data_IF_083866712457
#
_entry.id   IF_083866712457
#
_cell.length_a   1.000
_cell.length_b   1.000
_cell.length_c   1.000
_cell.angle_alpha   90.00
_cell.angle_beta   90.00
_cell.angle_gamma   90.00
#
_symmetry.space_group_name_H-M   'P 1'
#
loop_
_entity.id
_entity.type
_entity.pdbx_description
1 polymer ?
#
# COMPACT_ATOMS: atom_id res chain seq x y z
N UNK A 1 36.99 -15.76 -51.01
CA UNK A 1 37.00 -15.39 -49.55
C UNK A 1 36.56 -13.93 -49.63
N UNK A 2 35.68 -13.46 -49.78
CA UNK A 2 35.06 -12.32 -50.53
C UNK A 2 34.84 -10.64 -49.33
N UNK A 3 35.41 -9.32 -49.76
CA UNK A 3 35.12 -8.40 -48.86
C UNK A 3 34.08 -8.81 -47.94
N UNK A 4 33.20 -9.06 -48.59
CA UNK A 4 31.40 -8.89 -47.31
C UNK A 4 31.47 -10.07 -46.52
N UNK A 5 32.70 -11.34 -46.49
CA UNK A 5 32.33 -12.30 -45.64
C UNK A 5 33.20 -11.78 -44.17
N UNK A 6 34.39 -10.87 -44.44
CA UNK A 6 34.97 -10.24 -43.71
C UNK A 6 34.33 -9.27 -42.86
N UNK A 7 33.46 -8.15 -43.41
CA UNK A 7 32.71 -7.19 -43.23
C UNK A 7 31.31 -7.75 -41.60
N UNK A 8 30.92 -8.76 -42.15
CA UNK A 8 29.94 -9.52 -41.76
C UNK A 8 30.62 -10.00 -40.26
N UNK A 9 31.67 -11.04 -40.45
CA UNK A 9 33.14 -11.31 -39.18
C UNK A 9 32.78 -10.34 -38.43
N UNK A 10 33.42 -9.03 -38.93
CA UNK A 10 33.53 -8.09 -38.14
C UNK A 10 31.92 -7.71 -37.16
N UNK A 11 31.22 -7.71 -38.13
CA UNK A 11 29.57 -6.83 -37.76
C UNK A 11 29.49 -8.13 -36.05
N UNK A 12 29.48 -9.16 -36.43
CA UNK A 12 28.99 -10.18 -35.81
C UNK A 12 30.21 -9.77 -34.60
N UNK A 13 31.23 -9.65 -34.22
CA UNK A 13 32.38 -9.70 -33.09
C UNK A 13 32.01 -8.21 -32.73
N UNK A 14 31.59 -7.06 -32.93
CA UNK A 14 30.85 -5.96 -33.01
C UNK A 14 29.99 -6.15 -31.75
N UNK A 15 28.71 -6.76 -32.57
CA UNK A 15 27.85 -7.24 -31.70
C UNK A 15 27.52 -8.18 -30.61
N UNK A 16 28.44 -9.19 -30.48
CA UNK A 16 29.19 -9.83 -28.66
C UNK A 16 29.75 -8.91 -28.11
N UNK A 17 30.59 -8.42 -28.76
CA UNK A 17 30.87 -7.04 -27.78
C UNK A 17 29.81 -6.19 -27.24
N UNK A 18 28.67 -5.54 -28.10
CA UNK A 18 27.65 -4.97 -27.99
C UNK A 18 26.81 -5.73 -26.53
N UNK A 19 26.73 -6.99 -27.05
CA UNK A 19 25.77 -8.35 -26.11
C UNK A 19 26.13 -7.97 -24.76
N UNK A 20 27.45 -7.94 -24.51
CA UNK A 20 28.26 -8.24 -23.22
C UNK A 20 28.27 -7.11 -22.48
N UNK A 21 27.87 -6.00 -23.16
CA UNK A 21 28.04 -4.19 -22.57
C UNK A 21 26.55 -4.26 -22.09
N UNK A 22 25.82 -4.55 -22.84
CA UNK A 22 24.33 -4.45 -23.06
C UNK A 22 23.78 -5.12 -21.70
N UNK A 23 23.94 -6.64 -21.76
CA UNK A 23 23.83 -7.43 -20.56
C UNK A 23 24.29 -6.56 -18.94
N UNK A 24 25.14 -5.70 -18.79
CA UNK A 24 25.59 -4.80 -17.93
C UNK A 24 24.62 -3.97 -17.65
N UNK A 25 24.09 -3.06 -18.63
CA UNK A 25 23.34 -1.91 -18.93
C UNK A 25 22.48 -1.60 -17.30
N UNK A 26 22.25 -0.64 -16.01
CA UNK A 26 21.77 -0.97 -14.96
C UNK A 26 20.45 0.05 -15.06
N UNK A 27 20.54 0.81 -16.21
CA UNK A 27 19.55 2.16 -16.09
C UNK A 27 19.11 2.16 -17.84
N UNK A 28 18.18 3.27 -17.98
CA UNK A 28 17.83 3.27 -19.17
C UNK A 28 18.63 4.41 -19.85
N UNK A 29 19.05 4.97 -19.41
CA UNK A 29 20.57 6.25 -19.90
C UNK A 29 21.41 5.10 -20.51
N UNK A 30 22.14 4.17 -19.46
CA UNK A 30 23.01 3.58 -19.89
C UNK A 30 22.51 2.44 -21.08
N UNK A 31 21.31 2.04 -21.05
CA UNK A 31 21.09 1.19 -22.31
C UNK A 31 20.86 2.39 -23.50
N UNK A 32 21.16 3.43 -23.39
CA UNK A 32 20.59 4.04 -24.30
C UNK A 32 22.01 4.84 -25.27
N UNK A 33 23.02 5.04 -24.38
CA UNK A 33 24.22 5.74 -24.51
C UNK A 33 24.87 4.33 -25.34
N UNK A 34 24.73 2.71 -24.78
CA UNK A 34 25.40 1.79 -25.17
C UNK A 34 24.94 1.30 -26.84
N UNK A 35 23.83 1.73 -26.99
CA UNK A 35 23.03 1.32 -28.14
C UNK A 35 24.02 2.57 -29.39
N UNK A 36 23.63 4.34 -29.01
CA UNK A 36 24.60 5.10 -29.69
C UNK A 36 25.69 4.92 -30.05
N UNK A 37 27.02 4.65 -29.24
CA UNK A 37 27.92 3.99 -29.37
C UNK A 37 28.46 2.80 -29.77
N UNK A 38 28.17 2.18 -30.15
CA UNK A 38 27.95 0.65 -31.25
C UNK A 38 26.95 0.50 -32.06
N UNK A 39 26.07 1.37 -32.63
CA UNK A 39 25.21 1.35 -33.60
C UNK A 39 25.93 1.44 -35.19
N UNK A 40 27.06 2.15 -34.95
CA UNK A 40 27.88 2.63 -36.24
C UNK A 40 28.46 1.75 -36.84
N UNK A 41 28.82 0.28 -35.86
CA UNK A 41 29.78 -0.79 -36.11
C UNK A 41 29.07 -1.83 -36.62
N UNK A 42 27.11 -1.49 -36.83
CA UNK A 42 26.33 -2.57 -37.00
C UNK A 42 26.02 -2.50 -38.42
N UNK A 43 25.69 -1.30 -38.79
CA UNK A 43 25.38 -0.98 -40.13
C UNK A 43 25.36 0.45 -40.19
N UNK A 44 25.29 0.64 -42.19
CA UNK A 44 25.36 2.31 -42.24
C UNK A 44 24.08 2.68 -42.45
N UNK A 45 24.10 3.87 -41.69
CA UNK A 45 23.04 5.11 -41.27
C UNK A 45 23.52 6.24 -41.38
N UNK A 46 22.33 7.32 -41.25
CA UNK A 46 22.70 8.50 -41.20
C UNK A 46 21.56 9.28 -40.05
N UNK A 47 20.46 8.65 -39.72
CA UNK A 47 19.86 8.88 -38.79
C UNK A 47 18.79 7.29 -38.46
N UNK A 48 18.94 7.11 -37.48
CA UNK A 48 18.22 6.18 -36.56
C UNK A 48 17.07 6.31 -35.61
N UNK A 49 15.82 5.87 -35.15
CA UNK A 49 15.08 6.48 -34.31
C UNK A 49 14.28 4.96 -33.86
N UNK A 50 14.09 5.28 -32.80
CA UNK A 50 13.48 4.20 -31.96
C UNK A 50 12.39 4.39 -31.87
N UNK A 51 10.72 4.37 -31.79
CA UNK A 51 9.71 4.98 -30.59
C UNK A 51 9.49 3.12 -30.54
N UNK A 52 8.52 3.55 -29.02
CA UNK A 52 8.18 2.84 -27.96
C UNK A 52 7.01 3.26 -27.41
N UNK A 53 5.83 2.35 -27.97
CA UNK A 53 4.85 2.38 -27.86
C UNK A 53 4.74 1.18 -26.56
N UNK A 54 4.10 1.56 -24.83
CA UNK A 54 3.99 1.32 -23.62
C UNK A 54 2.41 1.56 -23.61
N UNK A 55 1.60 1.15 -22.88
CA UNK A 55 0.19 1.11 -22.06
C UNK A 55 -0.08 2.45 -22.28
N UNK A 56 0.70 3.33 -21.50
CA UNK A 56 0.83 4.46 -20.73
C UNK A 56 1.48 5.83 -21.49
N UNK A 57 2.57 5.19 -22.26
CA UNK A 57 3.71 6.63 -22.55
C UNK A 57 4.16 5.86 -23.98
N UNK A 58 4.31 7.08 -25.10
CA UNK A 58 4.81 7.09 -26.36
C UNK A 58 6.33 7.94 -25.59
N UNK A 59 7.34 7.21 -26.21
CA UNK A 59 9.04 7.34 -25.90
C UNK A 59 9.50 6.83 -27.93
N UNK A 60 10.20 7.85 -27.52
CA UNK A 60 11.33 7.78 -28.67
C UNK A 60 12.82 8.11 -28.06
N UNK A 61 13.75 7.80 -28.68
CA UNK A 61 15.12 8.30 -29.06
C UNK A 61 15.38 8.24 -30.76
N UNK A 62 16.49 8.75 -30.61
CA UNK A 62 16.93 9.37 -31.68
C UNK A 62 18.56 9.05 -31.93
N UNK A 63 19.20 8.60 -32.75
CA UNK A 63 20.39 8.50 -32.77
C UNK A 63 20.85 9.44 -34.78
N UNK A 64 21.90 10.28 -34.21
CA UNK A 64 22.66 10.63 -35.37
C UNK A 64 23.76 9.83 -35.33
N UNK A 65 24.36 9.65 -37.02
CA UNK A 65 25.51 9.34 -37.33
C UNK A 65 26.69 9.65 -36.63
N UNK A 66 26.69 11.57 -36.40
CA UNK A 66 28.04 12.35 -36.21
C UNK A 66 27.51 12.97 -34.78
N UNK A 67 26.35 12.35 -33.92
CA UNK A 67 26.11 12.91 -32.65
C UNK A 67 26.77 12.65 -31.65
N UNK A 68 27.65 13.73 -30.99
CA UNK A 68 27.94 13.30 -29.69
C UNK A 68 27.19 13.77 -28.09
N UNK A 69 25.84 13.99 -28.70
CA UNK A 69 24.93 14.33 -27.75
C UNK A 69 24.34 13.02 -27.06
N UNK A 70 23.93 13.30 -25.86
CA UNK A 70 23.89 11.65 -24.89
C UNK A 70 22.36 11.82 -25.05
N UNK A 71 22.15 10.57 -26.02
CA UNK A 71 20.72 9.90 -26.06
C UNK A 71 19.46 9.94 -25.30
N UNK A 72 18.90 10.49 -24.88
CA UNK A 72 17.32 10.56 -24.24
C UNK A 72 15.86 10.21 -24.51
N UNK A 73 15.22 9.92 -23.98
CA UNK A 73 14.28 9.43 -24.24
C UNK A 73 12.87 10.42 -24.05
N UNK A 74 12.32 11.33 -24.97
CA UNK A 74 11.62 12.52 -25.67
C UNK A 74 10.11 11.27 -25.42
N UNK A 75 9.54 12.14 -24.68
CA UNK A 75 8.20 11.93 -24.41
C UNK A 75 7.26 12.36 -25.35
N UNK A 76 5.98 11.11 -26.17
CA UNK A 76 4.95 11.84 -26.65
C UNK A 76 5.41 12.38 -28.04
N UNK A 77 6.38 12.13 -28.82
CA UNK A 77 6.88 12.77 -29.90
C UNK A 77 7.15 11.62 -31.26
N UNK A 78 5.73 11.33 -32.38
CA UNK A 78 5.99 10.60 -33.49
C UNK A 78 5.72 11.51 -34.71
N UNK A 79 6.23 11.00 -35.49
CA UNK A 79 6.16 11.45 -37.08
C UNK A 79 5.00 10.70 -37.59
N UNK A 80 4.19 11.64 -39.00
CA UNK A 80 3.39 10.86 -39.62
C UNK A 80 3.45 9.70 -40.26
N UNK A 81 4.76 9.32 -40.56
CA UNK A 81 4.71 7.86 -40.81
C UNK A 81 5.07 7.14 -39.92
N UNK A 82 4.71 7.36 -38.68
CA UNK A 82 5.01 5.95 -37.31
C UNK A 82 3.68 6.12 -37.10
N UNK A 83 2.77 7.04 -37.25
CA UNK A 83 1.52 6.83 -37.37
C UNK A 83 0.84 5.80 -38.21
N UNK A 84 1.17 6.13 -39.28
CA UNK A 84 0.91 5.13 -40.83
C UNK A 84 1.25 3.63 -40.20
N UNK A 85 2.22 3.90 -39.69
CA UNK A 85 3.13 2.23 -39.45
C UNK A 85 2.82 1.31 -38.40
N UNK A 86 2.23 2.50 -37.75
CA UNK A 86 1.29 1.98 -36.29
C UNK A 86 -0.09 0.86 -36.36
N UNK A 87 -0.86 2.08 -37.27
CA UNK A 87 -1.99 1.56 -37.48
C UNK A 87 -2.13 0.35 -38.82
N UNK A 88 -1.10 0.72 -39.57
CA UNK A 88 -1.21 -0.50 -40.99
C UNK A 88 -0.14 -1.81 -40.83
N UNK A 89 0.74 -1.47 -39.78
CA UNK A 89 1.58 -2.66 -39.67
C UNK A 89 3.00 -3.06 -40.56
N UNK A 90 2.76 -2.22 -41.41
CA UNK A 90 3.42 -2.70 -43.37
C UNK A 90 4.78 -1.65 -42.97
N UNK A 91 6.20 -2.39 -43.36
CA UNK A 91 7.34 -1.70 -43.18
C UNK A 91 7.01 -0.66 -44.53
N UNK A 92 7.47 0.45 -44.37
CA UNK A 92 7.83 1.62 -45.29
C UNK A 92 8.98 1.71 -45.62
N UNK A 93 9.34 1.93 -47.34
CA UNK A 93 10.56 2.49 -47.67
C UNK A 93 10.01 3.11 -48.99
N UNK A 94 10.86 4.88 -48.63
CA UNK A 94 10.63 5.57 -49.83
C UNK A 94 12.06 6.72 -49.74
N UNK A 95 12.08 7.48 -50.84
CA UNK A 95 12.78 8.32 -50.77
C UNK A 95 12.49 9.56 -50.41
N UNK A 96 13.36 10.00 -48.99
CA UNK A 96 13.12 10.80 -48.04
C UNK A 96 14.39 11.91 -47.86
N UNK A 97 14.12 13.25 -48.25
CA UNK A 97 14.96 14.76 -47.53
C UNK A 97 15.30 14.89 -46.24
N UNK A 98 14.91 14.16 -45.48
CA UNK A 98 14.66 14.45 -43.93
C UNK A 98 13.88 15.71 -43.83
N UNK A 99 12.80 16.23 -44.30
CA UNK A 99 12.38 17.15 -43.91
C UNK A 99 11.51 17.49 -42.78
N UNK A 100 11.06 16.06 -42.29
CA UNK A 100 10.56 15.77 -40.51
C UNK A 100 11.17 16.33 -39.79
N UNK A 101 12.70 16.21 -40.16
CA UNK A 101 13.83 16.62 -38.98
C UNK A 101 14.01 18.02 -38.91
N UNK A 102 13.71 19.11 -39.78
CA UNK A 102 14.35 20.10 -39.97
C UNK A 102 13.95 20.69 -38.54
N UNK A 103 12.81 20.43 -37.58
CA UNK A 103 12.51 20.64 -36.24
C UNK A 103 13.94 20.12 -35.37
N UNK A 104 15.03 19.98 -35.62
CA UNK A 104 15.74 19.20 -34.85
C UNK A 104 16.84 20.40 -35.48
N UNK A 105 18.06 20.38 -34.52
CA UNK A 105 19.05 21.40 -34.64
C UNK A 105 20.63 20.81 -35.40
N UNK A 106 19.94 19.86 -36.01
CA UNK A 106 21.01 19.26 -37.14
C UNK A 106 20.55 18.33 -38.22
N UNK A 107 20.55 19.80 -39.23
CA UNK A 107 21.00 19.93 -40.57
C UNK A 107 21.29 18.03 -41.14
N UNK A 108 20.44 17.17 -41.92
CA UNK A 108 21.31 16.13 -42.34
C UNK A 108 21.40 16.47 -43.90
N UNK A 109 22.67 16.45 -44.56
CA UNK A 109 22.86 16.47 -45.90
C UNK A 109 22.40 14.94 -46.17
N UNK A 110 21.85 15.20 -46.95
CA UNK A 110 21.77 13.49 -47.52
C UNK A 110 21.47 13.69 -48.95
N UNK A 111 22.14 12.97 -49.69
CA UNK A 111 22.40 12.49 -51.07
C UNK A 111 21.49 11.51 -51.19
N UNK A 112 20.34 11.62 -52.09
CA UNK A 112 19.05 10.52 -52.32
C UNK A 112 18.87 9.81 -51.08
N UNK A 113 18.73 10.62 -50.01
CA UNK A 113 17.94 9.92 -48.89
C UNK A 113 17.05 8.74 -49.05
N UNK A 114 17.14 7.67 -48.40
CA UNK A 114 16.23 6.50 -48.42
C UNK A 114 15.54 6.29 -46.80
N UNK A 115 14.00 6.32 -46.64
CA UNK A 115 13.91 5.98 -45.26
C UNK A 115 13.39 4.55 -45.37
N UNK A 116 13.66 4.07 -44.02
CA UNK A 116 13.18 2.89 -43.81
C UNK A 116 12.73 2.55 -42.55
N UNK A 117 11.80 2.42 -42.33
CA UNK A 117 10.43 2.27 -41.47
C UNK A 117 9.86 0.23 -40.76
N UNK A 118 10.03 0.07 -39.91
CA UNK A 118 9.39 -1.33 -39.51
C UNK A 118 8.84 -0.95 -37.97
N UNK A 119 7.52 -2.26 -37.96
CA UNK A 119 6.65 -2.34 -37.01
C UNK A 119 7.44 -3.52 -36.44
N UNK A 120 7.93 -3.36 -35.32
CA UNK A 120 7.80 -4.90 -34.16
C UNK A 120 6.41 -4.72 -32.94
N UNK A 121 6.28 -6.39 -32.76
CA UNK A 121 5.36 -6.17 -31.40
C UNK A 121 5.74 -7.09 -30.34
N UNK A 122 5.81 -6.88 -29.36
CA UNK A 122 6.64 -7.84 -28.06
C UNK A 122 5.27 -8.09 -27.00
N UNK A 123 4.53 -8.32 -27.04
CA UNK A 123 3.69 -8.85 -25.55
C UNK A 123 2.72 -7.66 -25.95
N UNK A 124 3.15 -6.33 -24.60
CA UNK A 124 2.57 -5.63 -24.52
C UNK A 124 3.00 -3.80 -25.16
N UNK A 125 4.67 -4.26 -25.62
CA UNK A 125 5.24 -2.98 -26.15
C UNK A 125 5.32 -3.29 -27.84
N UNK A 126 4.70 -2.08 -28.11
CA UNK A 126 4.54 -1.93 -29.60
C UNK A 126 6.29 -0.92 -30.17
N UNK A 127 6.80 -1.11 -30.83
CA UNK A 127 7.97 -0.33 -31.34
C UNK A 127 7.98 0.08 -33.24
N UNK A 128 8.57 0.90 -33.31
CA UNK A 128 8.70 1.51 -34.63
C UNK A 128 10.17 1.92 -34.90
N UNK A 129 10.83 1.11 -35.73
CA UNK A 129 12.08 1.68 -35.83
C UNK A 129 12.44 1.78 -37.49
N UNK A 130 13.14 3.28 -37.50
CA UNK A 130 13.38 4.13 -38.83
C UNK A 130 14.74 4.29 -38.69
N UNK A 131 15.04 4.44 -40.14
CA UNK A 131 16.18 4.74 -40.33
C UNK A 131 16.48 5.61 -42.01
N UNK A 132 17.52 6.61 -42.13
CA UNK A 132 17.72 6.53 -43.18
C UNK A 132 19.17 6.69 -43.80
N UNK A 133 19.24 6.07 -44.95
CA UNK A 133 20.64 5.66 -45.17
C UNK A 133 20.50 6.56 -46.95
N UNK A 134 22.31 7.21 -47.18
CA UNK A 134 22.06 8.13 -48.45
C UNK A 134 23.16 6.93 -49.66
N UNK A 135 23.69 7.45 -50.51
CA UNK A 135 23.98 6.97 -51.78
C UNK A 135 25.96 6.49 -51.22
N UNK A 136 26.18 7.52 -49.92
CA UNK A 136 27.51 7.14 -49.72
C UNK A 136 27.34 5.77 -48.39
N UNK A 137 26.55 5.92 -47.80
CA UNK A 137 26.32 4.99 -46.85
C UNK A 137 24.80 4.24 -46.79
N UNK A 138 25.29 3.19 -47.98
CA UNK A 138 23.54 3.08 -48.25
C UNK A 138 23.23 1.53 -46.98
N UNK A 139 22.30 1.36 -46.94
CA UNK A 139 21.58 0.48 -46.32
C UNK A 139 21.18 -0.60 -46.87
N UNK A 140 21.55 -2.08 -46.39
CA UNK A 140 21.48 -3.10 -47.49
C UNK A 140 20.50 -4.49 -46.81
N UNK A 141 19.87 -5.34 -47.44
CA UNK A 141 18.53 -6.16 -47.02
C UNK A 141 19.28 -7.08 -46.20
N UNK A 142 20.81 -7.28 -46.37
CA UNK A 142 21.63 -8.23 -45.35
C UNK A 142 21.48 -7.78 -44.27
N UNK A 143 21.47 -6.00 -44.30
CA UNK A 143 21.83 -5.61 -42.62
C UNK A 143 20.62 -5.68 -41.85
N UNK A 144 19.69 -5.57 -42.45
CA UNK A 144 18.10 -6.43 -41.57
C UNK A 144 18.42 -7.49 -40.39
N UNK A 145 18.80 -8.44 -40.74
CA UNK A 145 19.45 -9.36 -39.85
C UNK A 145 19.78 -9.22 -38.72
N UNK A 146 21.27 -8.27 -38.68
CA UNK A 146 21.45 -7.17 -37.66
C UNK A 146 20.91 -6.11 -36.99
N UNK A 147 19.63 -5.52 -37.72
CA UNK A 147 19.13 -5.01 -37.30
C UNK A 147 18.28 -5.59 -36.25
N UNK A 148 17.38 -6.67 -36.69
CA UNK A 148 16.67 -7.62 -36.18
C UNK A 148 17.17 -8.00 -34.78
N UNK A 149 18.32 -8.54 -34.60
CA UNK A 149 19.27 -8.78 -32.90
C UNK A 149 19.09 -7.96 -32.34
N UNK A 150 19.59 -6.65 -32.73
CA UNK A 150 19.77 -5.36 -32.11
C UNK A 150 18.27 -5.00 -31.15
N UNK A 151 17.22 -5.09 -31.97
CA UNK A 151 16.06 -4.44 -31.86
C UNK A 151 15.59 -5.57 -30.81
N UNK A 152 15.94 -7.36 -30.69
CA UNK A 152 15.83 -8.09 -29.73
C UNK A 152 16.23 -7.90 -28.85
N UNK A 153 17.51 -7.44 -29.05
CA UNK A 153 18.93 -7.84 -27.96
C UNK A 153 17.89 -6.16 -26.65
N UNK A 154 17.92 -5.48 -27.52
CA UNK A 154 17.26 -4.22 -26.99
C UNK A 154 16.33 -3.95 -26.13
N UNK A 155 15.21 -4.81 -26.61
CA UNK A 155 13.61 -4.65 -26.08
C UNK A 155 13.69 -5.98 -24.94
N UNK A 156 14.82 -6.99 -25.13
CA UNK A 156 14.96 -7.81 -23.77
C UNK A 156 15.26 -7.39 -23.22
N UNK A 157 16.32 -6.51 -23.01
CA UNK A 157 16.82 -5.04 -22.13
C UNK A 157 16.45 -4.46 -21.05
N UNK A 158 15.68 -3.67 -22.35
CA UNK A 158 14.76 -2.58 -21.97
C UNK A 158 13.64 -3.33 -20.71
N UNK A 159 12.85 -4.14 -21.32
CA UNK A 159 11.52 -5.01 -20.81
C UNK A 159 12.60 -5.49 -19.08
N UNK A 160 13.28 -5.80 -19.27
CA UNK A 160 14.15 -5.87 -17.61
C UNK A 160 14.89 -5.35 -17.27
N UNK A 161 14.68 -4.07 -17.61
CA UNK A 161 15.07 -2.89 -16.69
C UNK A 161 13.88 -2.74 -16.28
N UNK A 162 13.06 -2.41 -16.71
CA UNK A 162 11.61 -2.18 -16.43
C UNK A 162 11.30 -3.02 -15.37
N UNK A 163 11.46 -4.27 -15.30
CA UNK A 163 10.47 -5.47 -14.52
C UNK A 163 11.65 -4.26 -13.78
N UNK A 164 12.87 -4.76 -13.31
CA UNK A 164 13.85 -4.97 -12.38
C UNK A 164 13.24 -3.66 -11.32
N UNK A 165 12.95 -1.86 -11.61
CA UNK A 165 12.63 -1.40 -11.17
C UNK A 165 11.27 -1.26 -10.63
N UNK A 166 10.27 -1.88 -11.53
CA UNK A 166 8.46 -2.42 -10.97
C UNK A 166 8.92 -3.22 -9.72
N UNK A 167 9.80 -4.12 -9.41
CA UNK A 167 9.89 -4.81 -8.44
C UNK A 167 10.58 -4.38 -7.72
N UNK A 168 11.35 -3.34 -7.43
CA UNK A 168 12.20 -2.86 -6.76
C UNK A 168 11.30 -1.64 -6.07
N UNK A 169 10.77 -1.07 -6.76
CA UNK A 169 9.62 -0.07 -6.13
C UNK A 169 8.89 -0.77 -5.25
N UNK A 170 8.15 -2.17 -5.75
CA UNK A 170 6.83 -3.03 -4.81
C UNK A 170 7.92 -3.11 -3.67
N UNK A 171 9.02 -3.80 -3.64
CA UNK A 171 9.39 -4.43 -1.97
C UNK A 171 9.82 -3.28 -1.62
N UNK A 172 10.35 -2.17 -1.79
CA UNK A 172 10.44 -1.00 -1.14
C UNK A 172 9.27 -0.64 -0.41
N UNK A 173 7.99 -0.43 -0.97
CA UNK A 173 6.37 -0.32 -0.42
C UNK A 173 6.08 -1.45 0.09
N UNK A 174 6.31 -2.21 0.07
CA UNK A 174 5.98 -3.78 0.94
C UNK A 174 6.85 -4.09 1.83
N UNK A 175 8.06 -3.58 2.32
CA UNK A 175 8.80 -3.20 3.20
C UNK A 175 7.94 -2.03 4.58
N UNK A 176 7.74 -0.83 3.87
CA UNK A 176 7.30 0.26 4.37
C UNK A 176 5.80 -0.20 5.21
N UNK A 177 4.99 -0.83 4.65
CA UNK A 177 3.75 -1.75 4.86
C UNK A 177 3.91 -2.45 5.89
N UNK A 178 4.56 -3.52 6.13
CA UNK A 178 4.81 -4.51 7.32
C UNK A 178 5.12 -3.41 8.64
N UNK A 179 6.50 -2.19 8.46
CA UNK A 179 6.77 -1.89 9.41
C UNK A 179 5.81 -1.03 10.18
N UNK A 180 4.57 -0.56 8.99
CA UNK A 180 3.37 0.25 9.55
C UNK A 180 2.65 -0.59 10.43
N UNK A 181 2.53 -2.23 9.99
CA UNK A 181 1.45 -2.94 10.48
C UNK A 181 2.08 -3.38 12.29
N UNK A 182 3.37 -3.72 11.92
CA UNK A 182 4.12 -3.79 13.09
C UNK A 182 4.22 -2.76 14.36
N UNK A 183 4.31 -1.27 13.63
CA UNK A 183 3.75 -0.35 14.56
C UNK A 183 2.28 -0.44 15.17
N UNK A 184 0.90 -0.75 14.65
CA UNK A 184 -0.35 -0.75 14.83
C UNK A 184 -0.06 -2.16 15.67
N UNK A 185 0.50 -3.12 15.56
CA UNK A 185 -0.13 -4.40 16.22
C UNK A 185 0.81 -3.98 17.54
N UNK A 186 1.79 -2.98 17.93
CA UNK A 186 2.60 -2.97 19.38
C UNK A 186 1.15 -1.59 19.94
N UNK A 187 0.59 -0.76 18.98
CA UNK A 187 -0.14 -0.21 19.67
C UNK A 187 -1.54 -0.80 20.12
N UNK A 188 -2.04 -1.79 19.55
CA UNK A 188 -3.23 -2.53 19.68
C UNK A 188 -2.95 -3.14 20.86
N UNK A 189 -1.36 -3.95 20.97
CA UNK A 189 -1.50 -4.98 22.04
C UNK A 189 -1.44 -4.09 22.90
N UNK A 190 -0.83 -2.75 23.47
CA UNK A 190 -0.61 -1.93 24.49
C UNK A 190 -1.89 -1.36 24.94
N UNK A 191 -2.99 -1.10 23.91
CA UNK A 191 -4.30 -1.03 24.53
C UNK A 191 -5.13 -2.15 24.98
N UNK A 192 -4.97 -3.21 24.75
CA UNK A 192 -5.61 -4.38 24.96
C UNK A 192 -5.15 -4.76 26.22
N UNK A 193 -4.04 -4.70 26.74
CA UNK A 193 -2.73 -4.58 28.04
C UNK A 193 -3.78 -3.89 29.16
N UNK A 194 -4.12 -2.53 28.50
CA UNK A 194 -4.11 -1.38 29.59
C UNK A 194 -6.08 -1.88 29.53
N UNK A 195 -6.95 -2.04 28.92
CA UNK A 195 -7.75 -2.40 28.55
C UNK A 195 -7.86 -3.49 29.63
N UNK A 196 -7.97 -4.72 29.76
CA UNK A 196 -7.58 -5.82 30.69
C UNK A 196 -7.84 -5.79 32.20
N UNK A 197 -6.28 -5.10 32.15
CA UNK A 197 -6.42 -4.12 33.63
C UNK A 197 -7.44 -3.45 34.16
N UNK A 198 -8.12 -2.69 33.15
CA UNK A 198 -9.23 -1.98 33.60
C UNK A 198 -10.39 -2.65 33.89
N UNK A 199 -10.74 -3.05 33.25
CA UNK A 199 -11.80 -4.44 33.33
C UNK A 199 -11.43 -5.28 34.44
N UNK A 200 -10.68 -5.73 34.97
CA UNK A 200 -10.01 -6.49 36.14
C UNK A 200 -10.39 -5.48 37.29
N UNK A 201 -9.92 -4.13 36.92
CA UNK A 201 -10.34 -3.28 38.62
C UNK A 201 -11.37 -3.07 38.24
N UNK A 202 -11.83 -2.71 37.75
CA UNK A 202 -13.35 -2.64 37.26
C UNK A 202 -14.40 -3.44 37.97
N UNK A 203 -14.22 -4.76 37.61
CA UNK A 203 -15.07 -6.24 37.82
C UNK A 203 -14.44 -6.55 39.71
N UNK A 204 -13.57 -6.04 40.22
CA UNK A 204 -13.16 -6.33 41.68
C UNK A 204 -13.81 -5.01 42.53
N UNK A 205 -13.99 -3.88 41.47
CA UNK A 205 -15.14 -2.74 42.94
C UNK A 205 -16.35 -3.26 42.11
N UNK A 206 -16.68 -3.76 41.11
CA UNK A 206 -17.84 -4.18 41.32
C UNK A 206 -18.40 -5.47 42.25
N UNK A 207 -17.46 -6.37 42.23
CA UNK A 207 -17.58 -7.58 42.87
C UNK A 207 -17.97 -7.20 44.51
N UNK A 208 -16.78 -6.31 45.01
CA UNK A 208 -16.98 -5.32 46.72
C UNK A 208 -18.26 -4.56 46.37
N UNK A 209 -18.47 -4.22 45.53
CA UNK A 209 -19.74 -3.67 45.96
C UNK A 209 -21.17 -4.42 45.85
N UNK A 210 -21.47 -5.32 45.37
CA UNK A 210 -22.14 -6.99 45.01
C UNK A 210 -22.28 -7.00 46.45
N UNK A 211 -21.16 -7.51 46.74
CA UNK A 211 -21.25 -8.10 48.24
C UNK A 211 -21.64 -7.50 49.93
N UNK A 212 -21.25 -5.97 49.22
CA UNK A 212 -21.38 -5.30 50.55
C UNK A 212 -22.88 -5.19 50.46
N UNK A 213 -24.16 -5.06 48.92
CA UNK A 213 -25.32 -5.01 48.84
C UNK A 213 -26.30 -6.69 49.23
N UNK A 214 -25.45 -7.64 48.69
CA UNK A 214 -26.27 -8.69 49.48
C UNK A 214 -26.12 -8.55 51.10
N UNK A 215 -24.74 -8.48 51.98
CA UNK A 215 -24.97 -8.23 53.23
C UNK A 215 -25.70 -7.27 53.52
N UNK A 216 -26.02 -5.82 52.92
CA UNK A 216 -27.13 -5.32 53.67
C UNK A 216 -28.41 -5.53 53.28
N UNK A 217 -28.75 -6.53 52.39
CA UNK A 217 -30.14 -7.08 52.10
C UNK A 217 -30.49 -8.07 52.54
N UNK A 218 -29.25 -9.16 53.31
CA UNK A 218 -29.52 -9.73 54.30
C UNK A 218 -29.92 -9.61 55.48
N UNK A 219 -29.38 -8.57 55.97
CA UNK A 219 -29.83 -7.83 57.29
C UNK A 219 -31.13 -7.04 57.17
N UNK A 220 -31.92 -6.46 55.98
CA UNK A 220 -32.63 -6.08 55.90
C UNK A 220 -34.14 -7.26 56.29
N UNK A 221 -33.50 -8.28 55.54
CA UNK A 221 -34.42 -9.66 54.92
C UNK A 221 -34.86 -10.41 56.71
N UNK A 222 -33.81 -10.31 57.11
CA UNK A 222 -33.51 -11.52 58.25
C UNK A 222 -34.30 -10.62 59.42
N UNK A 223 -32.96 -9.11 60.08
CA UNK A 223 -33.62 -8.75 61.11
C UNK A 223 -34.45 -7.72 61.05
N UNK A 224 -35.18 -7.36 60.46
CA UNK A 224 -36.23 -6.14 60.25
C UNK A 224 -38.09 -7.21 60.40
N UNK A 225 -37.90 -8.06 59.65
CA UNK A 225 -38.80 -9.05 59.60
C UNK A 225 -38.70 -9.87 60.91
N UNK A 226 -37.98 -10.23 61.72
CA UNK A 226 -38.35 -10.54 63.16
C UNK A 226 -39.36 -10.18 64.01
N UNK A 227 -38.51 -8.72 64.41
CA UNK A 227 -39.32 -7.60 65.35
C UNK A 227 -40.48 -7.59 64.93
N UNK A 228 -40.89 -7.28 63.40
CA UNK A 228 -41.86 -6.95 62.80
C UNK A 228 -43.04 -8.18 62.73
N UNK A 229 -42.42 -9.54 62.55
CA UNK A 229 -43.76 -10.81 62.63
C UNK A 229 -43.99 -10.68 64.14
N UNK A 230 -43.21 -10.28 65.21
CA UNK A 230 -43.56 -10.24 66.86
C UNK A 230 -44.21 -9.62 67.01
N UNK A 231 -44.65 -7.88 66.31
CA UNK A 231 -45.88 -7.17 66.72
C UNK A 231 -46.64 -7.22 65.66
N UNK A 232 -46.93 -7.99 64.59
CA UNK A 232 -48.14 -8.65 63.89
C UNK A 232 -48.64 -9.82 64.38
N UNK A 233 -47.86 -10.49 64.94
CA UNK A 233 -48.37 -11.92 66.23
C UNK A 233 -49.21 -11.51 67.41
N UNK A 234 -48.48 -10.13 68.39
CA UNK A 234 -48.87 -9.58 69.11
C UNK A 234 -50.27 -8.88 68.91
N UNK A 235 -50.26 -7.85 67.89
CA UNK A 235 -51.78 -7.41 67.71
C UNK A 235 -52.53 -8.45 67.48
N UNK A 236 -52.36 -9.73 67.24
CA UNK A 236 -53.72 -10.81 66.32
C UNK A 236 -54.01 -11.29 68.06
N UNK A 237 -52.85 -11.37 68.62
CA UNK A 237 -53.00 -12.04 69.85
C UNK A 237 -54.41 -11.30 71.07
N UNK A 238 -53.86 -9.70 70.97
CA UNK A 238 -54.31 -9.02 71.64
C UNK A 238 -55.88 -8.62 71.60
N UNK A 239 -56.19 -9.19 70.34
CA UNK A 239 -57.66 -9.17 69.87
C UNK A 239 -58.93 -10.71 71.05
N UNK A 240 -57.91 -11.28 71.46
CA UNK A 240 -58.31 -12.13 72.72
C UNK A 240 -58.04 -12.13 73.35
N UNK A 241 -57.42 -10.95 74.21
CA UNK A 241 -57.66 -10.41 75.66
C UNK A 241 -58.10 -9.71 76.35
N UNK A 242 -58.97 -9.72 77.89
CA UNK A 242 -59.39 -8.69 78.38
C UNK A 242 -58.86 -7.30 78.80
N UNK A 243 -59.51 -6.13 78.29
CA UNK A 243 -58.54 -4.68 78.34
C UNK A 243 -57.59 -4.89 79.63
N UNK A 244 -57.72 -5.62 80.93
CA UNK A 244 -56.53 -5.07 82.07
C UNK A 244 -55.51 -6.23 81.63
N UNK A 245 -55.36 -7.21 81.16
CA UNK A 245 -54.39 -7.75 80.74
C UNK A 245 -53.38 -7.44 79.69
N UNK A 246 -54.25 -7.23 78.66
CA UNK A 246 -53.76 -6.17 77.32
C UNK A 246 -52.78 -4.86 77.67
N UNK A 247 -52.65 -4.16 78.33
CA UNK A 247 -52.23 -3.14 78.83
C UNK A 247 -51.26 -3.91 79.36
N UNK A 248 -50.91 -4.84 79.97
CA UNK A 248 -49.98 -5.04 81.34
C UNK A 248 -49.00 -5.98 80.24
N UNK A 249 -49.15 -6.83 79.68
CA UNK A 249 -48.56 -7.91 79.12
C UNK A 249 -48.18 -7.83 77.16
N UNK A 250 -49.11 -7.51 76.25
CA UNK A 250 -49.47 -7.30 74.98
C UNK A 250 -48.68 -6.16 74.54
N UNK A 251 -49.11 -5.00 75.29
CA UNK A 251 -48.98 -3.64 75.02
C UNK A 251 -47.39 -3.42 75.12
N UNK A 252 -46.47 -4.03 76.28
CA UNK A 252 -45.13 -3.60 76.61
C UNK A 252 -44.42 -4.44 76.21
N UNK A 253 -44.71 -6.05 75.33
CA UNK A 253 -44.20 -6.78 74.55
C UNK A 253 -43.72 -6.07 73.20
N UNK A 254 -45.00 -5.36 72.84
CA UNK A 254 -45.61 -4.96 71.36
C UNK A 254 -43.97 -3.72 71.43
N UNK A 255 -44.19 -3.02 72.51
CA UNK A 255 -43.41 -1.74 72.97
C UNK A 255 -42.15 -2.07 72.29
N UNK A 256 -41.82 -3.35 72.91
CA UNK A 256 -40.15 -3.58 73.11
C UNK A 256 -39.69 -3.90 71.94
N UNK A 257 -40.70 -5.27 70.95
CA UNK A 257 -40.46 -5.34 69.31
C UNK A 257 -40.31 -4.30 68.96
N UNK A 258 -40.71 -3.11 68.86
CA UNK A 258 -41.23 -1.59 67.80
C UNK A 258 -39.82 -1.04 68.70
N UNK A 259 -39.35 -1.18 69.71
CA UNK A 259 -37.96 -0.63 69.66
C UNK A 259 -36.90 -1.03 69.14
N UNK A 260 -37.11 -2.24 69.24
CA UNK A 260 -35.90 -3.42 68.68
C UNK A 260 -35.50 -3.30 66.99
N UNK A 261 -37.35 -2.80 66.44
CA UNK A 261 -37.25 -2.25 64.91
C UNK A 261 -36.65 -0.98 64.65
N UNK A 262 -36.79 0.01 65.26
CA UNK A 262 -36.44 1.28 65.12
C UNK A 262 -34.52 1.22 65.66
N UNK A 263 -34.72 0.33 66.51
CA UNK A 263 -32.60 -0.07 66.65
C UNK A 263 -32.51 -0.41 65.37
N UNK A 264 -32.88 -1.28 64.44
CA UNK A 264 -32.84 -2.24 63.43
C UNK A 264 -32.58 -1.31 62.19
N UNK A 265 -33.60 -0.53 62.31
CA UNK A 265 -33.71 0.48 60.80
C UNK A 265 -32.75 2.02 61.56
N UNK A 266 -32.65 2.17 62.32
CA UNK A 266 -31.17 3.04 62.40
C UNK A 266 -29.49 2.19 62.45
N UNK A 267 -29.62 1.31 62.69
CA UNK A 267 -28.03 0.43 62.00
C UNK A 267 -27.70 0.23 61.08
N UNK A 268 -29.49 0.27 59.71
CA UNK A 268 -29.06 0.14 58.50
C UNK A 268 -29.19 1.17 57.48
N UNK A 269 -29.80 2.05 58.34
CA UNK A 269 -29.20 3.44 58.11
C UNK A 269 -28.27 3.94 58.01
N UNK A 270 -27.65 4.16 59.16
CA UNK A 270 -26.21 4.09 59.47
C UNK A 270 -25.09 3.39 58.51
N UNK A 271 -25.59 2.12 58.38
CA UNK A 271 -24.65 1.42 57.56
C UNK A 271 -24.89 1.78 56.12
N UNK A 272 -26.17 2.35 55.48
CA UNK A 272 -26.13 2.51 53.97
C UNK A 272 -25.61 3.82 53.89
N UNK A 273 -25.66 5.39 55.01
CA UNK A 273 -25.30 6.06 54.45
C UNK A 273 -23.28 6.37 54.28
N UNK A 274 -23.06 5.53 55.66
CA UNK A 274 -21.78 4.82 55.82
C UNK A 274 -21.02 4.74 54.64
N UNK A 275 -21.63 3.71 53.74
CA UNK A 275 -21.45 3.16 52.23
C UNK A 275 -21.52 4.11 51.36
N UNK A 276 -22.53 5.04 51.18
CA UNK A 276 -22.82 6.08 50.14
C UNK A 276 -21.65 7.39 50.72
N UNK A 277 -21.18 7.49 51.97
CA UNK A 277 -20.17 8.44 51.78
C UNK A 277 -18.70 7.96 51.29
N UNK A 278 -18.44 6.77 51.72
CA UNK A 278 -17.21 5.94 51.31
C UNK A 278 -17.09 5.92 50.08
N UNK A 279 -18.37 5.87 49.16
CA UNK A 279 -18.75 6.12 47.98
C UNK A 279 -18.42 7.46 47.37
N UNK A 280 -18.53 8.11 47.96
CA UNK A 280 -18.54 9.86 47.17
C UNK A 280 -17.32 10.61 46.98
N UNK A 281 -16.47 10.01 48.47
CA UNK A 281 -15.07 10.07 48.65
C UNK A 281 -14.16 9.61 47.45
N UNK A 282 -14.36 8.79 46.82
CA UNK A 282 -13.54 8.18 45.71
C UNK A 282 -13.87 8.42 44.44
N UNK A 283 -14.54 9.39 44.02
CA UNK A 283 -14.83 9.98 42.69
C UNK A 283 -13.57 10.88 42.74
N UNK A 284 -12.39 10.79 41.68
CA UNK A 284 -11.19 11.11 41.61
C UNK A 284 -11.69 12.66 40.56
N UNK A 285 -11.15 13.77 40.93
CA UNK A 285 -11.25 14.90 40.36
C UNK A 285 -11.24 14.71 38.97
N UNK A 286 -12.61 15.03 38.34
CA UNK A 286 -12.91 15.04 36.45
C UNK A 286 -11.66 16.16 35.85
N UNK A 287 -10.67 15.23 35.07
CA UNK A 287 -10.06 16.03 34.25
C UNK A 287 -10.49 15.69 32.81
#
# INVERSE_FOLDING_TARGET
MTIYENKYRITYEAFSKFSAKLSKANDKAELLEIVQKHLKYFFNFKYFRVLLKDEVFLKSFHVFHNSNNSPEFILNEFFSYEEDLLKNHIPIQHSSNGEFLNNYDQKLNLNNGKLWAWYFKYQDLQLCVSLISDDEKPFIVRDIEILNLLIDSFVTKYQQIKLKNRLHQKNVNLKNAINVIEEQKFQISKIVYNQKNTIEQRTKKLKDQNSKLAEISRLNAHNVREPLSRILGLLEIAELYEEKDLKKEIFEKIKTSAKDLDHILQDIIYKSNNAIEKLSSKTPPTK
#
